data_IF_843422752384
#
_entry.id   IF_843422752384
#
_cell.length_a   1.000
_cell.length_b   1.000
_cell.length_c   1.000
_cell.angle_alpha   90.00
_cell.angle_beta   90.00
_cell.angle_gamma   90.00
#
_symmetry.space_group_name_H-M   'P 1'
#
loop_
_entity.id
_entity.type
_entity.pdbx_description
1 polymer ?
#
# COMPACT_ATOMS: atom_id res chain seq x y z
N UNK A 1 5.95 5.33 17.84
CA UNK A 1 6.23 5.90 17.33
C UNK A 1 5.62 6.79 15.90
N UNK A 2 5.81 7.78 15.98
CA UNK A 2 5.01 8.28 14.79
C UNK A 2 5.58 7.99 13.07
N UNK A 3 4.74 7.98 11.96
CA UNK A 3 4.81 8.00 10.97
C UNK A 3 4.48 9.28 10.13
N UNK A 4 4.76 9.79 9.28
CA UNK A 4 4.28 10.39 8.17
C UNK A 4 3.12 10.82 7.59
N UNK A 5 2.36 11.72 7.12
CA UNK A 5 1.28 11.83 6.24
C UNK A 5 1.68 11.29 4.76
N UNK A 6 0.89 10.84 3.82
CA UNK A 6 0.92 10.35 2.55
C UNK A 6 1.81 11.95 1.65
N UNK A 7 1.44 12.90 1.75
CA UNK A 7 1.58 13.98 1.20
C UNK A 7 2.94 14.18 1.63
N UNK A 8 3.18 14.50 3.08
CA UNK A 8 4.59 14.34 3.56
C UNK A 8 6.02 13.37 2.90
N UNK A 9 5.23 12.88 3.15
CA UNK A 9 5.90 11.22 2.76
C UNK A 9 6.56 11.16 1.37
N UNK A 10 5.44 11.33 0.06
CA UNK A 10 5.28 11.05 -1.24
C UNK A 10 5.99 12.63 -1.37
N UNK A 11 6.22 13.89 -0.96
CA UNK A 11 7.00 15.09 -1.24
C UNK A 11 8.67 14.90 -0.75
N UNK A 12 8.64 14.03 -0.07
CA UNK A 12 10.21 13.24 0.51
C UNK A 12 10.46 12.41 -0.51
N UNK A 13 10.32 11.58 -0.76
CA UNK A 13 10.05 10.46 -1.83
C UNK A 13 10.25 10.94 -3.22
N UNK A 14 9.48 12.18 -3.61
CA UNK A 14 9.70 12.28 -5.07
C UNK A 14 11.44 13.38 -4.80
N UNK A 15 11.61 13.99 -3.87
CA UNK A 15 12.86 14.30 -3.58
C UNK A 15 13.91 13.38 -3.84
N UNK A 16 13.73 12.43 -3.22
CA UNK A 16 15.03 11.42 -3.39
C UNK A 16 14.84 10.72 -5.20
N UNK A 17 13.45 10.83 -5.73
CA UNK A 17 13.73 10.12 -6.97
C UNK A 17 12.95 8.85 -6.94
N UNK A 18 12.33 8.29 -5.99
CA UNK A 18 11.59 7.51 -4.91
C UNK A 18 10.36 7.16 -5.93
N UNK A 19 10.01 5.86 -6.36
CA UNK A 19 8.31 6.24 -6.84
C UNK A 19 7.44 5.38 -5.94
N UNK A 20 6.34 5.44 -5.48
CA UNK A 20 5.29 5.53 -4.53
C UNK A 20 4.21 4.79 -5.12
N UNK A 21 3.64 4.22 -4.08
CA UNK A 21 2.28 3.41 -4.19
C UNK A 21 1.02 4.31 -4.54
N UNK A 22 0.30 4.55 -5.40
CA UNK A 22 -0.80 5.04 -6.16
C UNK A 22 -1.90 4.91 -5.05
N UNK A 23 -2.10 6.78 -4.77
CA UNK A 23 -3.68 6.60 -3.93
C UNK A 23 -4.26 5.96 -5.10
N UNK A 24 -5.77 5.08 -4.43
CA UNK A 24 -7.04 4.67 -4.89
C UNK A 24 -8.12 5.32 -4.98
N UNK A 25 -8.32 6.23 -4.05
CA UNK A 25 -9.41 6.40 -3.75
C UNK A 25 -8.83 7.34 -2.27
N UNK A 26 -9.77 8.77 -2.18
CA UNK A 26 -9.39 9.69 -0.90
C UNK A 26 -11.41 9.56 -1.04
N UNK A 27 -11.48 9.50 0.13
CA UNK A 27 -13.14 10.17 0.56
C UNK A 27 -13.64 9.16 2.18
N UNK A 28 -14.63 9.06 2.52
CA UNK A 28 -15.13 8.11 2.83
C UNK A 28 -15.70 6.65 2.00
N UNK A 29 -15.11 5.46 3.00
CA UNK A 29 -15.49 4.23 2.38
C UNK A 29 -16.34 3.25 3.19
N UNK A 30 -16.60 2.12 2.59
CA UNK A 30 -17.36 0.93 3.24
C UNK A 30 -16.29 -0.32 3.10
N UNK A 31 -16.72 -1.12 3.74
CA UNK A 31 -15.84 -2.35 3.78
C UNK A 31 -16.22 -2.96 2.38
N UNK A 32 -17.35 -3.18 2.27
CA UNK A 32 -17.92 -3.31 1.22
C UNK A 32 -17.38 -3.19 -0.53
N UNK A 33 -17.02 -1.82 -0.40
CA UNK A 33 -16.51 -1.03 -1.15
C UNK A 33 -15.01 -1.65 -1.65
N UNK A 34 -14.30 -1.50 -0.34
CA UNK A 34 -13.18 -1.94 -0.59
C UNK A 34 -13.19 -3.72 -0.60
N UNK A 35 -13.53 -4.79 -0.64
CA UNK A 35 -13.92 -5.97 -1.06
C UNK A 35 -14.06 -5.83 -2.43
N UNK A 36 -15.15 -4.87 -3.13
CA UNK A 36 -15.41 -5.16 -3.93
C UNK A 36 -14.09 -4.76 -5.06
N UNK A 37 -13.40 -3.23 -4.82
CA UNK A 37 -12.01 -3.04 -5.20
C UNK A 37 -10.81 -3.91 -5.28
N UNK A 38 -10.91 -4.60 -4.45
CA UNK A 38 -9.62 -5.96 -4.10
C UNK A 38 -9.82 -6.73 -5.14
N UNK A 39 -11.13 -7.01 -5.85
CA UNK A 39 -10.83 -7.80 -6.62
C UNK A 39 -11.30 -7.33 -7.93
N UNK A 40 -12.21 -6.12 -8.32
CA UNK A 40 -12.22 -5.15 -9.67
C UNK A 40 -11.02 -4.80 -10.02
N UNK A 41 -10.16 -4.47 -9.35
CA UNK A 41 -8.40 -3.53 -9.86
C UNK A 41 -7.17 -4.37 -9.48
N UNK A 42 -6.40 -4.54 -11.07
CA UNK A 42 -4.79 -4.79 -11.32
C UNK A 42 -4.25 -4.39 -10.46
N UNK A 43 -2.98 -4.77 -9.99
CA UNK A 43 -1.99 -4.01 -9.56
C UNK A 43 -1.17 -3.26 -10.95
N UNK A 44 -0.74 -2.32 -9.95
CA UNK A 44 0.15 -1.39 -11.35
C UNK A 44 1.63 -1.81 -11.25
N UNK A 45 1.82 -2.91 -10.25
CA UNK A 45 3.15 -3.50 -9.77
C UNK A 45 3.86 -4.86 -10.69
N UNK A 46 2.24 -5.19 -10.99
CA UNK A 46 2.84 -6.86 -11.08
C UNK A 46 1.74 -6.92 -12.49
N UNK A 47 1.54 -8.14 -12.78
CA UNK A 47 0.06 -8.20 -13.47
C UNK A 47 -0.47 -9.39 -12.30
N UNK A 48 -1.82 -8.87 -13.11
CA UNK A 48 -2.92 -9.54 -12.07
C UNK A 48 -3.53 -8.74 -10.97
N UNK A 49 -5.03 -8.89 -10.31
CA UNK A 49 -5.55 -8.14 -9.05
C UNK A 49 -4.44 -8.24 -7.81
N UNK A 50 -5.27 -6.56 -7.27
CA UNK A 50 -4.42 -6.50 -6.31
C UNK A 50 -3.98 -7.55 -4.84
N UNK A 51 -3.08 -7.66 -4.36
CA UNK A 51 -3.02 -8.22 -2.94
C UNK A 51 -3.93 -7.74 -1.75
N UNK A 52 -4.49 -6.74 -1.59
CA UNK A 52 -4.75 -5.92 -0.75
C UNK A 52 -4.92 -4.26 -0.98
N UNK A 53 -5.40 -3.60 0.03
CA UNK A 53 -5.61 -2.37 0.20
C UNK A 53 -5.10 -1.82 1.49
N UNK A 54 -4.45 -1.20 1.15
CA UNK A 54 -4.19 -0.40 2.85
C UNK A 54 -4.97 1.22 2.72
N UNK A 55 -5.53 0.81 4.04
CA UNK A 55 -6.31 2.11 4.33
C UNK A 55 -5.70 3.07 5.30
N UNK A 56 -5.52 4.73 5.07
CA UNK A 56 -5.12 5.49 6.06
C UNK A 56 -6.00 6.94 6.52
N UNK A 57 -6.12 6.63 7.35
CA UNK A 57 -6.72 8.15 8.07
C UNK A 57 -5.40 8.97 8.83
N UNK A 58 -5.08 9.81 8.48
CA UNK A 58 -4.05 11.18 8.19
C UNK A 58 -4.28 12.12 8.93
N UNK A 59 -3.63 13.54 9.12
CA UNK A 59 -4.07 14.86 9.39
C UNK A 59 -2.53 15.29 8.24
N UNK A 60 -2.21 16.69 8.15
CA UNK A 60 -1.52 17.37 7.34
C UNK A 60 -0.17 16.79 7.56
N UNK A 61 0.38 16.55 8.73
CA UNK A 61 1.60 16.06 9.49
C UNK A 61 2.05 14.41 8.92
N UNK A 62 0.84 13.57 9.58
CA UNK A 62 0.93 12.70 10.17
C UNK A 62 0.08 11.07 10.18
N UNK A 63 0.17 10.41 9.81
CA UNK A 63 -0.45 9.02 9.94
C UNK A 63 -1.02 8.87 11.32
N UNK A 64 -2.68 9.23 11.57
CA UNK A 64 -3.02 8.29 12.72
C UNK A 64 -3.46 7.48 12.89
N UNK A 65 -4.19 6.36 12.08
CA UNK A 65 -4.79 5.16 11.85
C UNK A 65 -4.67 4.66 10.40
N UNK A 66 -4.53 2.75 10.39
CA UNK A 66 -3.71 2.60 8.95
C UNK A 66 -4.78 1.29 9.61
N UNK A 67 -5.33 0.67 8.16
CA UNK A 67 -5.98 -0.92 8.39
C UNK A 67 -5.37 -1.42 6.84
N UNK A 68 -5.19 -2.47 6.76
CA UNK A 68 -5.03 -3.74 5.36
C UNK A 68 -6.42 -4.50 5.47
N UNK A 69 -6.75 -4.34 4.18
CA UNK A 69 -7.71 -5.27 3.89
C UNK A 69 -7.03 -6.24 2.73
N UNK A 70 -6.53 -7.52 2.88
CA UNK A 70 -5.93 -8.65 1.94
C UNK A 70 -6.71 -9.39 1.85
N UNK A 71 -6.36 -9.68 0.11
CA UNK A 71 -7.53 -10.53 -0.67
C UNK A 71 -7.53 -12.25 -0.56
N UNK A 72 -8.70 -12.89 -0.22
CA UNK A 72 -8.04 -13.98 0.83
C UNK A 72 -7.32 -15.31 0.12
N UNK A 73 -7.24 -15.22 -1.42
CA UNK A 73 -6.30 -16.40 -2.53
C UNK A 73 -4.87 -15.56 -2.27
N UNK A 74 -4.38 -14.49 -1.81
CA UNK A 74 -3.20 -13.91 -1.76
C UNK A 74 -2.60 -13.88 -0.25
N UNK A 75 -3.21 -15.27 0.50
CA UNK A 75 -2.50 -15.82 1.51
C UNK A 75 -1.58 -16.31 1.82
N UNK A 76 -0.23 -15.44 1.58
CA UNK A 76 1.21 -16.40 0.99
C UNK A 76 1.51 -17.12 2.46
N UNK A 77 1.57 -18.00 2.30
CA UNK A 77 2.92 -19.27 3.23
C UNK A 77 3.68 -18.74 3.75
N UNK A 78 4.37 -18.16 4.54
CA UNK A 78 5.36 -17.34 4.98
C UNK A 78 6.39 -18.19 5.58
N UNK A 79 7.12 -19.00 4.62
CA UNK A 79 8.28 -19.82 5.55
C UNK A 79 9.19 -19.16 5.44
N UNK A 80 9.75 -18.22 4.93
CA UNK A 80 10.95 -17.30 5.02
C UNK A 80 10.41 -15.98 5.69
N UNK A 81 11.17 -15.77 7.02
CA UNK A 81 10.74 -13.98 7.38
C UNK A 81 12.30 -12.98 6.18
N UNK A 82 11.93 -12.16 5.40
CA UNK A 82 12.51 -11.29 4.68
C UNK A 82 13.53 -10.36 5.38
N UNK A 83 13.27 -10.69 6.38
CA UNK A 83 14.45 -9.47 7.34
C UNK A 83 16.03 -10.62 7.30
N UNK A 84 16.06 -11.71 6.84
CA UNK A 84 17.14 -12.70 6.69
C UNK A 84 18.09 -12.34 5.25
N UNK A 85 16.84 -11.74 4.33
CA UNK A 85 17.25 -11.62 2.87
C UNK A 85 17.72 -10.17 2.66
N UNK A 86 19.20 -10.36 1.74
CA UNK A 86 19.47 -8.74 0.88
C UNK A 86 18.87 -8.14 0.63
N UNK A 87 18.90 -6.49 0.59
CA UNK A 87 18.01 -5.99 0.08
C UNK A 87 18.05 -6.08 -1.61
N UNK A 88 16.85 -6.35 -2.05
CA UNK A 88 16.73 -6.08 -3.34
C UNK A 88 15.68 -5.04 -3.78
N UNK A 89 16.38 -4.09 -4.80
CA UNK A 89 15.84 -3.18 -5.55
C UNK A 89 14.58 -3.45 -6.34
N UNK A 90 13.21 -3.14 -5.98
CA UNK A 90 12.29 -3.30 -6.66
C UNK A 90 12.43 -2.60 -8.34
N UNK A 91 12.46 -3.26 -9.16
CA UNK A 91 12.20 -2.81 -10.44
C UNK A 91 10.28 -2.13 -10.89
N UNK A 92 10.12 -1.25 -11.16
CA UNK A 92 8.72 -0.56 -11.23
C UNK A 92 9.15 0.08 -12.72
N UNK A 93 8.13 -0.52 -13.82
CA UNK A 93 8.16 -0.26 -15.50
C UNK A 93 7.32 0.77 -15.51
#
# INVERSE_FOLDING_TARGET
QRFWSTTRRNAWAAQMGFNTVPCLYAGEVTLDQLRDWVHAHDSQFRQGHLEGIVVRRENADWLENRAKLVRADFTQTIEAHWKSRALEWNRVV
#
